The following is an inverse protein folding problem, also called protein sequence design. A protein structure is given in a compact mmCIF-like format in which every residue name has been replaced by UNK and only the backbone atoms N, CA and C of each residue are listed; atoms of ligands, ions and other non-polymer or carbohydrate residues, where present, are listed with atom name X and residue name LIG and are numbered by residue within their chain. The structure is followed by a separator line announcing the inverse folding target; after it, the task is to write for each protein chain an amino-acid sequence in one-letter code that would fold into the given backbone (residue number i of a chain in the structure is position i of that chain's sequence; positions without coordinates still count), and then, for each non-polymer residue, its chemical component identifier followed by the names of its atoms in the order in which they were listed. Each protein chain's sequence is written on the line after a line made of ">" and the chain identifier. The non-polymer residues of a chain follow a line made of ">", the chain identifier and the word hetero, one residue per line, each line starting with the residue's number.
data_IF_185393416346
#
_entry.id   IF_185393416346
#
_cell.length_a   1.000
_cell.length_b   1.000
_cell.length_c   1.000
_cell.angle_alpha   90.00
_cell.angle_beta   90.00
_cell.angle_gamma   90.00
#
_symmetry.space_group_name_H-M   'P 1'
#
loop_
_entity.id
_entity.type
_entity.pdbx_description
1 polymer ?
#
# COMPACT_ATOMS: atom_id res chain seq x y z
N UNK A 1 27.42 10.24 5.98
CA UNK A 1 26.26 11.30 5.51
C UNK A 1 24.77 10.93 5.68
N UNK A 2 24.33 12.16 6.91
CA UNK A 2 22.97 11.95 7.00
C UNK A 2 22.35 11.58 5.43
N UNK A 3 21.47 10.37 5.81
CA UNK A 3 20.39 10.08 4.36
C UNK A 3 19.62 11.42 4.02
N UNK A 4 19.63 11.74 2.33
CA UNK A 4 18.86 13.05 1.87
C UNK A 4 17.34 12.38 2.03
N UNK A 5 16.64 13.21 2.67
CA UNK A 5 15.05 12.83 2.78
C UNK A 5 14.61 13.07 0.94
N UNK A 6 13.70 11.98 0.59
CA UNK A 6 13.41 11.62 -0.74
C UNK A 6 12.55 12.66 -0.68
N UNK A 7 12.58 13.31 -2.30
CA UNK A 7 11.43 14.34 -2.83
C UNK A 7 10.81 14.01 -3.77
N UNK A 8 9.56 13.88 -3.83
CA UNK A 8 8.09 12.91 -4.77
C UNK A 8 7.69 13.86 -5.12
N UNK A 9 6.80 13.84 -6.50
CA UNK A 9 6.18 14.06 -7.37
C UNK A 9 5.17 12.81 -7.64
N UNK A 10 4.03 13.38 -7.33
CA UNK A 10 2.51 12.48 -7.36
C UNK A 10 1.73 13.05 -8.74
N UNK A 11 1.64 12.07 -9.55
CA UNK A 11 0.41 12.08 -10.79
C UNK A 11 -0.15 11.14 -10.15
N UNK A 12 -1.66 11.65 -10.42
CA UNK A 12 -2.93 10.74 -10.22
C UNK A 12 -3.70 10.62 -11.66
N UNK A 13 -3.79 9.51 -11.80
CA UNK A 13 -4.43 8.79 -12.72
C UNK A 13 -5.85 9.25 -12.30
N UNK A 14 -6.79 9.89 -12.01
CA UNK A 14 -8.40 10.26 -11.19
C UNK A 14 -9.39 9.37 -11.56
N UNK A 15 -9.35 8.74 -13.19
CA UNK A 15 -9.87 7.98 -13.70
C UNK A 15 -10.17 6.53 -13.40
N UNK A 16 -8.92 6.04 -13.84
CA UNK A 16 -8.64 4.93 -13.32
C UNK A 16 -8.55 4.76 -12.18
N UNK A 17 -8.50 5.41 -11.22
CA UNK A 17 -8.62 5.03 -9.51
C UNK A 17 -10.52 4.93 -9.25
N UNK A 18 -10.93 5.87 -9.97
CA UNK A 18 -12.73 6.33 -9.72
C UNK A 18 -13.27 5.03 -10.29
N UNK A 19 -12.41 4.15 -11.40
CA UNK A 19 -13.22 3.07 -12.12
C UNK A 19 -12.58 2.24 -10.96
N UNK A 20 -11.49 1.91 -10.43
CA UNK A 20 -11.14 0.78 -9.55
C UNK A 20 -12.30 0.79 -8.45
N UNK A 21 -12.64 1.49 -7.74
CA UNK A 21 -13.71 1.40 -6.80
C UNK A 21 -14.74 1.15 -7.11
N UNK A 22 -15.57 1.52 -8.37
CA UNK A 22 -16.53 1.16 -8.72
C UNK A 22 -17.06 -0.25 -9.49
N UNK A 23 -15.50 -0.99 -10.01
CA UNK A 23 -15.46 -2.18 -10.26
C UNK A 23 -15.01 -3.29 -9.03
N UNK A 24 -14.44 -3.17 -8.26
CA UNK A 24 -13.89 -4.05 -7.17
C UNK A 24 -14.80 -5.13 -6.43
N UNK A 25 -14.68 -6.17 -6.28
CA UNK A 25 -15.49 -7.01 -5.48
C UNK A 25 -15.10 -6.97 -4.01
N UNK A 26 -13.89 -5.95 -3.60
CA UNK A 26 -13.55 -6.06 -1.67
C UNK A 26 -13.74 -4.21 -1.62
N UNK A 27 -14.19 -3.51 -2.91
CA UNK A 27 -14.34 -2.91 -2.65
C UNK A 27 -15.73 -1.69 -2.80
N UNK A 28 -16.48 -2.35 -2.57
CA UNK A 28 -18.22 -2.20 -3.07
C UNK A 28 -18.88 -0.75 -1.69
N UNK A 29 -18.33 0.11 -1.66
CA UNK A 29 -18.51 1.29 -0.81
C UNK A 29 -17.85 1.72 -0.54
N UNK A 30 -16.53 1.75 -0.81
CA UNK A 30 -15.23 2.35 -0.65
C UNK A 30 -14.61 3.70 -1.88
N UNK A 31 -15.07 4.90 -1.29
CA UNK A 31 -14.67 5.77 -1.98
C UNK A 31 -13.21 6.35 -2.28
N UNK A 32 -12.78 6.67 -2.29
CA UNK A 32 -11.59 7.30 -3.10
C UNK A 32 -11.37 8.68 -1.64
N UNK A 33 -10.04 8.76 -1.23
CA UNK A 33 -9.85 9.79 0.08
C UNK A 33 -8.38 10.10 -0.63
N UNK A 34 -8.35 11.01 -1.31
CA UNK A 34 -7.05 11.69 -1.70
C UNK A 34 -6.14 12.27 -0.28
N UNK A 35 -6.80 12.13 0.81
CA UNK A 35 -6.15 12.71 2.00
C UNK A 35 -5.16 11.50 3.07
N UNK A 36 -6.05 10.37 2.99
CA UNK A 36 -5.23 8.86 2.56
C UNK A 36 -4.24 8.65 1.98
N UNK A 37 -4.54 8.73 0.83
CA UNK A 37 -3.68 8.28 -0.33
C UNK A 37 -1.85 9.68 0.26
N UNK A 38 -1.88 10.53 0.25
CA UNK A 38 -1.18 11.34 0.57
C UNK A 38 -0.27 11.04 2.04
N UNK A 39 -1.17 10.90 2.69
CA UNK A 39 -0.77 10.61 4.15
C UNK A 39 0.26 9.24 4.19
N UNK A 40 -0.30 8.26 3.51
CA UNK A 40 0.68 7.56 2.98
C UNK A 40 2.01 7.92 2.32
N UNK A 41 2.43 8.30 1.45
CA UNK A 41 3.22 9.09 0.62
C UNK A 41 3.88 10.12 1.44
N UNK A 42 3.49 10.47 2.68
CA UNK A 42 4.49 11.45 3.24
C UNK A 42 5.55 10.82 4.43
N UNK A 43 4.80 9.59 4.26
CA UNK A 43 6.22 8.78 5.33
C UNK A 43 7.00 8.11 4.11
N UNK A 44 7.12 8.38 3.06
CA UNK A 44 7.50 7.74 1.75
C UNK A 44 8.95 9.06 1.66
N UNK A 45 8.45 10.47 1.88
CA UNK A 45 9.47 11.80 2.10
C UNK A 45 8.80 13.05 2.00
N UNK A 46 9.18 13.87 1.02
CA UNK A 46 9.02 15.29 1.11
C UNK A 46 8.10 15.17 -0.12
N UNK A 47 6.71 15.59 -0.25
CA UNK A 47 6.13 15.37 -1.71
C UNK A 47 5.94 17.28 -1.76
N UNK A 48 6.62 17.58 -3.05
CA UNK A 48 6.86 18.71 -3.36
C UNK A 48 5.79 18.96 -4.74
N UNK A 49 5.64 17.69 -5.25
CA UNK A 49 4.43 17.97 -6.85
C UNK A 49 3.27 17.03 -6.39
N UNK A 50 2.12 17.57 -6.70
CA UNK A 50 0.91 17.02 -6.42
C UNK A 50 0.07 17.34 -7.80
N UNK A 51 -0.39 16.32 -8.88
CA UNK A 51 -1.29 16.79 -9.77
C UNK A 51 -2.33 15.63 -10.20
N UNK A 52 -3.34 15.40 -10.26
CA UNK A 52 -4.87 14.75 -10.75
C UNK A 52 -5.46 15.06 -12.13
N UNK A 53 -5.56 13.97 -12.79
CA UNK A 53 -5.74 13.87 -14.32
C UNK A 53 -7.40 13.68 -14.49
N UNK A 54 -8.44 14.73 -14.89
CA UNK A 54 -9.48 13.66 -14.79
C UNK A 54 -10.18 14.89 -15.74
N UNK A 55 -11.30 14.47 -16.46
CA UNK A 55 -12.62 14.95 -16.88
C UNK A 55 -13.19 15.44 -15.59
N UNK A 56 -12.94 17.08 -14.81
CA UNK A 56 -13.24 17.37 -13.57
C UNK A 56 -15.10 17.80 -13.49
N UNK A 57 -15.39 17.90 -15.01
CA UNK A 57 -17.12 17.69 -15.15
C UNK A 57 -17.54 16.55 -14.30
N UNK A 58 -17.09 15.70 -14.37
CA UNK A 58 -17.70 14.10 -14.13
C UNK A 58 -17.00 13.68 -12.80
N UNK A 59 -16.40 14.51 -12.07
CA UNK A 59 -15.70 13.76 -11.14
C UNK A 59 -15.89 15.61 -9.91
N UNK A 60 -16.89 16.00 -10.25
CA UNK A 60 -17.18 17.52 -9.41
C UNK A 60 -16.99 17.25 -7.74
N UNK A 61 -17.49 16.09 -7.04
CA UNK A 61 -17.33 15.85 -5.81
C UNK A 61 -16.30 15.87 -4.99
N UNK A 62 -15.33 15.86 -5.92
CA UNK A 62 -13.93 15.57 -5.49
C UNK A 62 -12.93 16.57 -6.27
N UNK A 63 -13.60 17.37 -6.10
CA UNK A 63 -12.44 19.14 -6.36
C UNK A 63 -12.17 19.65 -5.40
N UNK A 64 -13.21 19.63 -4.15
CA UNK A 64 -12.90 20.34 -3.25
C UNK A 64 -11.93 19.63 -2.30
N UNK A 65 -12.12 18.56 -1.81
CA UNK A 65 -10.96 17.47 -1.36
C UNK A 65 -9.79 17.48 -1.71
N UNK A 66 -9.77 17.36 -3.30
CA UNK A 66 -8.05 17.45 -3.71
C UNK A 66 -7.73 19.20 -3.92
N UNK A 67 -8.24 19.95 -3.44
CA UNK A 67 -7.96 21.73 -3.87
C UNK A 67 -7.74 21.88 -2.32
N UNK A 68 -8.30 21.39 -1.35
CA UNK A 68 -7.92 21.31 -0.08
C UNK A 68 -7.01 20.60 0.70
N UNK A 69 -6.56 19.48 -0.18
CA UNK A 69 -5.11 18.79 -0.21
C UNK A 69 -4.15 19.29 -1.23
N UNK A 70 -4.24 20.66 -1.43
CA UNK A 70 -3.46 21.21 -2.13
C UNK A 70 -2.99 20.40 -3.31
N UNK A 71 -3.70 19.31 -4.32
CA UNK A 71 -3.55 19.37 -5.58
C UNK A 71 -4.16 19.79 -6.92
N UNK A 72 -2.79 19.63 -7.48
CA UNK A 72 -3.28 20.46 -8.96
C UNK A 72 -4.02 19.40 -9.98
N UNK A 73 -5.76 20.37 -9.98
CA UNK A 73 -6.52 19.88 -11.15
C UNK A 73 -6.40 20.29 -12.48
N UNK A 74 -5.74 18.62 -13.57
CA UNK A 74 -5.31 18.92 -14.53
C UNK A 74 -6.89 19.08 -15.04
N UNK A 75 -7.64 19.49 -15.98
CA UNK A 75 -8.43 19.62 -16.47
C UNK A 75 -8.58 18.16 -18.39
N UNK A 76 -9.13 17.69 -18.63
CA UNK A 76 -9.05 16.60 -19.66
C UNK A 76 -10.22 16.28 -20.20
N UNK A 77 -10.71 17.31 -20.91
CA UNK A 77 -12.21 17.64 -21.12
C UNK A 77 -12.34 15.93 -22.23
N UNK A 78 -13.32 15.24 -22.45
CA UNK A 78 -13.65 14.54 -23.34
C UNK A 78 -14.53 14.77 -24.13
N UNK A 79 -14.15 15.53 -25.37
CA UNK A 79 -15.01 16.17 -26.31
C UNK A 79 -16.06 14.38 -27.23
N UNK A 80 -15.43 13.67 -26.80
CA UNK A 80 -16.17 12.24 -27.75
C UNK A 80 -15.37 10.83 -27.28
N UNK A 81 -16.39 9.84 -27.10
CA UNK A 81 -16.37 8.44 -26.93
C UNK A 81 -14.37 7.44 -26.68
N UNK A 82 -13.71 8.61 -27.39
CA UNK A 82 -12.25 8.02 -27.65
C UNK A 82 -11.05 8.62 -26.23
N UNK A 83 -12.13 9.11 -25.28
CA UNK A 83 -10.93 10.37 -24.63
C UNK A 83 -10.30 9.63 -23.87
N UNK A 84 -9.88 8.54 -23.29
CA UNK A 84 -9.51 7.96 -22.04
C UNK A 84 -7.75 7.85 -22.41
N UNK A 85 -7.49 7.83 -23.94
CA UNK A 85 -5.88 8.36 -23.94
C UNK A 85 -5.47 9.82 -23.39
N UNK A 86 -5.68 10.44 -23.33
CA UNK A 86 -5.67 11.61 -23.43
C UNK A 86 -5.02 11.78 -21.70
N UNK A 87 -6.04 11.29 -21.04
CA UNK A 87 -5.28 12.24 -19.69
C UNK A 87 -4.05 11.05 -19.37
N UNK A 88 -3.95 9.94 -19.98
CA UNK A 88 -2.69 8.77 -19.64
C UNK A 88 -1.32 9.66 -20.42
N UNK A 89 -1.42 10.13 -21.72
CA UNK A 89 -0.48 10.89 -22.91
C UNK A 89 -0.23 12.37 -21.77
N UNK A 90 -1.21 13.03 -21.26
CA UNK A 90 -1.01 14.39 -20.80
C UNK A 90 -0.17 14.12 -19.35
N UNK A 91 -0.76 12.97 -18.86
CA UNK A 91 0.00 12.98 -17.29
C UNK A 91 1.71 12.63 -17.58
N UNK A 92 1.60 11.39 -18.68
CA UNK A 92 3.47 10.75 -18.80
C UNK A 92 4.15 12.18 -19.31
N UNK A 93 3.71 13.04 -20.50
CA UNK A 93 4.67 14.18 -20.92
C UNK A 93 4.83 15.20 -19.51
N UNK A 94 4.18 15.49 -18.73
CA UNK A 94 3.82 16.07 -17.56
C UNK A 94 5.19 15.13 -16.57
N UNK A 95 5.23 14.58 -16.13
CA UNK A 95 5.93 13.73 -15.74
C UNK A 95 7.50 13.40 -15.93
N UNK A 96 7.66 13.40 -17.42
CA UNK A 96 9.01 12.94 -18.07
C UNK A 96 9.31 14.28 -18.26
N UNK A 97 8.53 15.37 -18.41
CA UNK A 97 9.23 17.01 -18.36
C UNK A 97 9.77 17.12 -17.06
N UNK A 98 9.18 17.08 -15.45
CA UNK A 98 9.45 16.79 -14.56
C UNK A 98 10.23 16.52 -14.11
N UNK A 99 11.00 14.85 -14.53
CA UNK A 99 11.83 14.56 -14.73
C UNK A 99 13.35 14.87 -14.64
N UNK A 100 13.52 15.80 -16.09
CA UNK A 100 14.37 16.53 -16.75
C UNK A 100 14.61 17.78 -16.08
N UNK A 101 13.25 18.91 -15.84
CA UNK A 101 13.63 19.90 -15.17
C UNK A 101 13.63 20.04 -14.07
N UNK A 102 13.56 19.15 -13.36
CA UNK A 102 13.77 19.13 -11.68
C UNK A 102 14.09 18.24 -10.67
N UNK A 103 16.01 18.36 -11.37
CA UNK A 103 16.76 17.36 -10.88
C UNK A 103 16.91 17.02 -9.03
N UNK A 104 16.03 17.56 -8.60
CA UNK A 104 16.04 17.78 -6.59
C UNK A 104 14.96 16.36 -6.50
N UNK A 105 13.97 16.44 -7.86
CA UNK A 105 12.68 14.99 -7.41
C UNK A 105 13.46 14.13 -7.71
N UNK A 106 13.67 13.14 -7.19
CA UNK A 106 14.08 11.45 -6.91
C UNK A 106 13.29 10.63 -7.12
N UNK A 107 11.75 10.82 -6.81
CA UNK A 107 11.12 9.60 -6.42
C UNK A 107 9.85 10.15 -7.13
N UNK A 108 9.19 9.44 -8.18
CA UNK A 108 7.92 9.87 -8.78
C UNK A 108 6.59 8.59 -8.35
N UNK A 109 5.72 9.09 -8.08
CA UNK A 109 4.76 8.25 -7.46
C UNK A 109 3.47 8.61 -8.86
N UNK A 110 3.28 7.02 -9.47
CA UNK A 110 2.34 6.63 -10.17
C UNK A 110 0.99 6.31 -9.76
N UNK A 111 -0.04 7.23 -9.52
CA UNK A 111 -1.63 6.60 -8.91
C UNK A 111 -2.11 6.01 -9.99
N UNK A 112 -2.12 4.51 -10.59
CA UNK A 112 -3.05 4.15 -11.13
C UNK A 112 -2.40 2.22 -11.40
N UNK A 113 -3.79 1.58 -11.94
CA UNK A 113 -3.30 0.50 -11.77
C UNK A 113 -3.32 -0.32 -13.32
N UNK A 114 -3.35 0.76 -13.90
CA UNK A 114 -3.24 0.87 -16.22
C UNK A 114 -1.66 0.49 -16.20
N UNK A 115 -1.21 -1.00 -17.01
CA UNK A 115 -0.45 -1.53 -17.56
C UNK A 115 0.23 -0.38 -18.58
N UNK A 116 -0.48 0.69 -19.25
CA UNK A 116 -0.02 1.85 -19.78
C UNK A 116 0.81 2.61 -19.47
N UNK A 117 0.96 2.64 -18.10
CA UNK A 117 1.90 3.67 -17.66
C UNK A 117 3.28 2.58 -17.53
N UNK A 118 3.30 1.17 -18.26
CA UNK A 118 4.85 0.72 -17.87
C UNK A 118 6.12 1.24 -18.77
N UNK A 119 5.19 2.15 -19.98
CA UNK A 119 6.43 2.34 -20.56
C UNK A 119 7.38 4.09 -19.87
N UNK A 120 6.11 4.94 -19.54
CA UNK A 120 6.66 5.76 -18.36
C UNK A 120 7.48 5.68 -16.86
N UNK A 121 6.73 4.53 -16.37
CA UNK A 121 8.08 4.13 -15.69
C UNK A 121 9.04 3.51 -15.84
N UNK A 122 9.68 2.47 -17.00
CA UNK A 122 10.71 2.49 -17.24
C UNK A 122 11.46 3.59 -17.75
N UNK A 123 10.97 4.40 -18.28
CA UNK A 123 11.83 5.89 -18.79
C UNK A 123 12.13 6.45 -17.68
N UNK A 124 11.50 6.69 -16.75
CA UNK A 124 11.82 7.62 -15.11
C UNK A 124 12.43 6.40 -14.06
N UNK A 125 12.79 5.37 -14.59
CA UNK A 125 13.84 4.30 -14.05
C UNK A 125 15.50 4.75 -14.82
N UNK A 126 15.24 4.49 -16.50
CA UNK A 126 16.16 4.56 -17.17
C UNK A 126 16.88 6.40 -16.61
N UNK A 127 16.25 7.19 -16.41
CA UNK A 127 16.79 8.53 -15.78
C UNK A 127 17.04 8.81 -14.13
N UNK A 128 17.19 7.04 -13.79
CA UNK A 128 17.75 7.07 -12.46
C UNK A 128 16.38 7.51 -11.26
N UNK A 129 15.56 7.89 -11.32
CA UNK A 129 14.62 8.17 -10.87
C UNK A 129 13.39 7.04 -10.14
N UNK A 130 13.26 7.10 -8.79
CA UNK A 130 12.71 6.07 -8.42
C UNK A 130 11.20 5.82 -8.22
N UNK A 131 10.16 4.80 -8.68
CA UNK A 131 9.26 4.87 -9.08
C UNK A 131 8.73 4.04 -8.33
N UNK A 132 7.09 4.77 -7.56
CA UNK A 132 6.68 4.20 -6.64
C UNK A 132 5.22 3.96 -7.68
N UNK A 133 4.42 2.59 -7.55
CA UNK A 133 2.87 2.45 -8.27
C UNK A 133 1.87 2.61 -6.36
N UNK A 134 1.12 3.18 -6.79
CA UNK A 134 -0.22 3.50 -6.42
C UNK A 134 -1.64 3.16 -7.06
N UNK A 135 -2.55 1.92 -6.68
CA UNK A 135 -3.81 1.63 -6.97
C UNK A 135 -4.49 0.64 -6.46
N UNK A 136 -5.22 0.25 -6.85
CA UNK A 136 -5.79 -0.93 -6.33
C UNK A 136 -6.05 -2.28 -6.58
N UNK A 137 -5.87 -3.10 -5.56
CA UNK A 137 -5.47 -4.72 -5.76
C UNK A 137 -6.26 -5.38 -6.80
N UNK A 138 -7.38 -5.35 -6.93
CA UNK A 138 -8.37 -6.37 -8.36
C UNK A 138 -7.88 -5.20 -9.57
N UNK A 139 -7.47 -4.13 -9.75
CA UNK A 139 -7.44 -3.46 -11.22
C UNK A 139 -6.33 -2.57 -11.22
N UNK A 140 -5.25 -3.59 -10.39
CA UNK A 140 -3.83 -3.33 -11.05
C UNK A 140 -3.04 -4.48 -11.79
N UNK A 141 -2.41 -4.09 -13.12
CA UNK A 141 -1.55 -5.09 -13.71
C UNK A 141 -0.64 -5.95 -13.13
N UNK A 142 -0.35 -7.00 -13.03
CA UNK A 142 1.40 -7.25 -12.83
C UNK A 142 1.92 -7.04 -13.32
N UNK A 143 1.88 -6.53 -14.81
CA UNK A 143 3.04 -5.66 -15.54
C UNK A 143 3.33 -4.16 -14.86
N UNK A 144 2.32 -3.78 -14.64
CA UNK A 144 2.95 -2.18 -13.74
C UNK A 144 3.36 -2.78 -12.60
N UNK A 145 2.82 -3.83 -11.82
CA UNK A 145 3.44 -3.88 -10.47
C UNK A 145 4.50 -4.52 -10.26
N UNK A 146 5.21 -5.14 -11.63
CA UNK A 146 6.67 -5.77 -11.52
C UNK A 146 7.85 -4.77 -12.13
N UNK A 147 6.89 -3.45 -12.62
CA UNK A 147 7.88 -2.48 -13.52
C UNK A 147 8.04 -1.36 -11.90
N UNK A 148 7.23 -1.16 -11.36
CA UNK A 148 7.70 -0.39 -10.60
C UNK A 148 9.14 -0.41 -9.27
N UNK A 149 9.44 0.26 -8.93
CA UNK A 149 10.79 -0.17 -7.80
C UNK A 149 9.64 -0.19 -6.31
N UNK A 150 8.35 0.01 -6.34
CA UNK A 150 7.75 -0.41 -5.09
C UNK A 150 6.13 -0.49 -5.18
N UNK A 151 4.97 -0.96 -4.76
CA UNK A 151 3.99 -0.63 -5.04
C UNK A 151 3.31 -0.79 -3.63
N UNK A 152 2.09 0.55 -3.54
CA UNK A 152 1.36 0.85 -2.39
C UNK A 152 0.05 0.20 -2.86
N UNK A 153 -1.25 -0.80 -2.37
CA UNK A 153 -1.93 -0.67 -2.42
C UNK A 153 -2.47 0.24 -1.94
N UNK A 154 -4.01 0.25 -2.43
CA UNK A 154 -5.04 1.47 -1.91
C UNK A 154 -5.51 0.82 -0.22
N UNK A 155 -6.22 -0.20 -0.34
CA UNK A 155 -6.67 -1.42 0.18
C UNK A 155 -6.04 -1.38 1.48
N UNK A 156 -4.69 -1.01 1.96
CA UNK A 156 -3.42 -1.31 3.21
C UNK A 156 -3.70 -0.22 3.63
N UNK A 157 -4.20 1.19 3.46
CA UNK A 157 -4.33 2.23 3.67
C UNK A 157 -5.25 2.36 4.69
N UNK A 158 -6.53 1.60 4.51
CA UNK A 158 -7.31 1.43 5.72
C UNK A 158 -6.79 0.25 6.59
N UNK A 159 -5.92 -0.19 6.73
CA UNK A 159 -5.26 -1.07 7.85
C UNK A 159 -4.45 -0.04 8.36
N UNK A 160 -4.49 0.35 9.46
CA UNK A 160 -3.71 1.51 10.01
C UNK A 160 -1.89 1.10 10.12
N UNK A 161 -1.30 1.48 10.24
CA UNK A 161 -0.01 1.31 10.88
C UNK A 161 0.08 0.82 12.12
N UNK A 162 -0.54 -0.39 12.17
CA UNK A 162 -1.46 -0.85 13.43
C UNK A 162 -0.68 -0.52 14.22
N UNK A 163 -1.06 -0.02 14.93
CA UNK A 163 -0.50 -0.25 17.00
C UNK A 163 -0.62 -1.05 17.62
N UNK A 164 -0.18 -1.89 17.86
CA UNK A 164 0.07 -3.42 18.28
C UNK A 164 -1.03 -3.65 18.69
N UNK A 165 -2.23 -4.53 18.41
CA UNK A 165 -3.50 -5.18 18.85
C UNK A 165 -3.23 -5.15 20.07
N UNK A 166 -4.16 -4.91 21.28
CA UNK A 166 -4.29 -4.61 22.88
C UNK A 166 -4.91 -6.24 22.61
N UNK A 167 -3.85 -7.10 23.67
CA UNK A 167 -3.88 -8.22 24.05
C UNK A 167 -5.41 -8.27 25.21
N UNK A 168 -6.63 -8.50 25.11
CA UNK A 168 -7.53 -8.97 26.23
C UNK A 168 -6.51 -9.37 27.58
N UNK A 169 -7.07 -8.73 28.69
CA UNK A 169 -6.54 -8.46 29.74
C UNK A 169 -6.85 -9.97 30.70
N UNK A 170 -7.82 -10.44 30.11
CA UNK A 170 -8.54 -11.40 30.98
C UNK A 170 -8.36 -12.68 30.27
N UNK A 171 -7.86 -12.34 29.08
CA UNK A 171 -7.13 -14.21 28.78
C UNK A 171 -5.86 -14.73 29.48
N UNK A 172 -5.99 -16.11 29.95
CA UNK A 172 -4.94 -16.75 30.48
C UNK A 172 -3.86 -16.42 30.42
N UNK A 173 -2.71 -16.20 31.14
CA UNK A 173 -1.42 -15.79 31.15
C UNK A 173 -0.68 -16.48 30.09
N UNK A 174 -0.87 -17.61 29.90
CA UNK A 174 -0.03 -19.06 29.02
C UNK A 174 -0.25 -18.15 27.57
N UNK A 175 -1.54 -18.01 27.30
CA UNK A 175 -1.88 -17.46 26.01
C UNK A 175 -1.80 -15.69 25.48
N UNK A 176 -1.49 -14.93 26.70
CA UNK A 176 -1.13 -13.39 26.63
C UNK A 176 0.07 -13.69 26.27
N UNK A 177 0.75 -14.22 27.24
CA UNK A 177 2.43 -14.28 26.50
C UNK A 177 2.66 -15.02 25.40
N UNK A 178 2.19 -15.85 24.83
CA UNK A 178 1.88 -15.88 23.47
C UNK A 178 1.62 -15.13 22.13
N UNK A 179 0.91 -14.87 22.51
CA UNK A 179 0.26 -13.32 21.61
C UNK A 179 1.10 -12.44 22.11
N UNK A 180 1.65 -12.09 22.98
CA UNK A 180 2.63 -10.49 23.05
C UNK A 180 3.92 -11.33 21.88
N UNK A 181 4.54 -12.41 21.71
CA UNK A 181 5.37 -12.62 21.09
C UNK A 181 5.20 -12.80 19.55
N UNK A 182 3.72 -13.23 18.96
CA UNK A 182 3.44 -13.09 17.73
C UNK A 182 2.93 -11.63 17.57
N UNK A 183 2.98 -10.47 18.27
CA UNK A 183 2.44 -8.94 18.10
C UNK A 183 3.32 -8.76 18.00
N UNK A 184 4.54 -9.21 19.02
CA UNK A 184 6.40 -8.24 18.60
C UNK A 184 6.73 -8.60 17.65
N UNK A 185 7.09 -10.09 16.92
CA UNK A 185 7.31 -10.55 16.02
C UNK A 185 6.80 -9.25 14.30
N UNK A 186 5.45 -9.83 14.26
CA UNK A 186 5.01 -8.84 13.55
C UNK A 186 5.32 -7.55 13.40
N UNK A 187 5.14 -7.10 14.16
CA UNK A 187 5.77 -5.28 14.51
C UNK A 187 6.85 -5.11 13.87
N UNK A 188 7.69 -6.12 14.06
CA UNK A 188 9.28 -6.40 13.81
C UNK A 188 9.32 -6.61 12.67
N UNK A 189 8.61 -7.17 11.51
CA UNK A 189 8.40 -7.61 10.48
C UNK A 189 7.87 -6.46 9.54
N UNK A 190 6.82 -6.05 10.12
CA UNK A 190 6.42 -4.45 9.29
C UNK A 190 7.52 -3.43 9.42
N UNK A 191 7.86 -2.91 10.59
CA UNK A 191 9.08 -2.10 10.26
C UNK A 191 10.02 -2.50 9.66
N UNK A 192 10.47 -3.71 9.50
CA UNK A 192 11.62 -3.94 8.33
C UNK A 192 10.97 -3.92 6.54
N UNK A 193 9.68 -3.73 6.71
CA UNK A 193 9.09 -3.12 5.22
C UNK A 193 8.93 -4.62 4.32
N UNK A 194 9.12 -5.74 5.00
CA UNK A 194 8.61 -7.29 4.39
C UNK A 194 7.35 -7.36 3.69
N UNK A 195 7.23 -7.34 2.09
CA UNK A 195 6.31 -7.21 1.33
C UNK A 195 4.83 -8.60 1.64
N UNK A 196 5.83 -9.76 2.46
CA UNK A 196 4.96 -11.22 2.53
C UNK A 196 5.96 -11.16 4.02
N UNK A 197 4.76 -11.59 4.85
CA UNK A 197 5.41 -11.84 5.95
C UNK A 197 4.76 -13.47 6.18
N UNK A 198 5.82 -14.76 6.25
CA UNK A 198 5.25 -16.13 6.50
C UNK A 198 5.12 -16.41 7.56
N UNK A 199 4.66 -17.48 7.98
CA UNK A 199 4.10 -17.47 9.24
C UNK A 199 6.06 -18.32 10.08
N UNK A 200 6.90 -18.58 8.80
CA UNK A 200 7.81 -18.98 9.50
C UNK A 200 9.20 -18.34 9.37
N UNK A 201 8.96 -16.79 9.02
CA UNK A 201 9.34 -15.64 9.51
C UNK A 201 9.19 -14.86 10.74
N UNK A 202 7.81 -15.34 11.09
CA UNK A 202 7.22 -14.82 12.45
C UNK A 202 7.96 -16.07 13.16
N UNK A 203 8.20 -17.13 13.19
CA UNK A 203 8.62 -18.30 14.34
C UNK A 203 10.04 -17.65 14.25
N UNK A 204 10.89 -17.29 13.52
CA UNK A 204 12.10 -17.15 13.02
C UNK A 204 12.72 -16.11 14.12
N UNK A 205 11.77 -15.10 13.91
CA UNK A 205 11.77 -13.75 14.79
C UNK A 205 11.69 -14.25 16.11
N UNK A 206 10.41 -14.70 16.54
CA UNK A 206 10.12 -15.15 18.17
C UNK A 206 11.68 -15.74 18.48
N UNK A 207 11.82 -16.80 17.42
CA UNK A 207 13.15 -17.71 18.01
C UNK A 207 14.28 -16.69 18.00
N UNK A 208 14.29 -16.06 17.44
CA UNK A 208 15.60 -14.95 17.08
C UNK A 208 15.67 -14.16 18.56
N UNK A 209 14.62 -13.30 19.06
CA UNK A 209 14.53 -12.74 20.30
C UNK A 209 14.59 -13.65 21.88
N UNK A 210 13.42 -14.47 21.16
CA UNK A 210 13.55 -15.65 22.21
C UNK A 210 14.16 -17.17 22.15
N UNK A 211 15.22 -17.49 22.51
CA UNK A 211 15.60 -18.65 21.86
C UNK A 211 14.97 -20.10 22.94
N UNK A 212 14.08 -19.76 23.65
CA UNK A 212 13.34 -20.69 24.41
C UNK A 212 11.77 -20.66 24.04
N UNK A 213 11.21 -20.05 23.33
CA UNK A 213 10.19 -19.88 23.10
C UNK A 213 10.05 -21.51 22.34
N UNK A 214 8.12 -22.05 22.84
CA UNK A 214 7.96 -23.40 22.23
C UNK A 214 6.54 -23.16 22.39
N UNK A 215 5.79 -23.16 21.27
CA UNK A 215 4.39 -23.13 20.96
C UNK A 215 3.45 -24.29 22.16
N UNK A 216 4.07 -25.50 22.61
CA UNK A 216 3.09 -26.31 23.29
C UNK A 216 3.28 -25.72 24.88
N UNK A 217 4.82 -24.87 25.47
CA UNK A 217 4.47 -24.31 26.87
C UNK A 217 3.22 -22.85 26.46
N UNK A 218 2.50 -22.56 25.94
CA UNK A 218 1.48 -21.75 25.99
C UNK A 218 0.48 -22.59 25.59
N UNK A 219 0.23 -23.88 25.66
CA UNK A 219 -1.03 -25.07 25.20
C UNK A 219 -1.19 -25.11 23.70
N UNK A 220 -0.52 -24.50 22.98
CA UNK A 220 -0.57 -25.07 21.44
C UNK A 220 0.41 -26.58 20.89
N UNK A 221 -0.48 -27.64 20.22
CA UNK A 221 -0.03 -28.35 19.72
C UNK A 221 1.00 -27.54 18.30
N UNK A 222 0.78 -27.27 17.57
CA UNK A 222 1.83 -26.62 16.44
C UNK A 222 1.75 -24.46 16.63
N UNK A 223 2.35 -24.43 15.93
CA UNK A 223 3.00 -23.08 16.00
C UNK A 223 1.63 -22.40 14.81
N UNK A 224 0.70 -23.02 13.70
CA UNK A 224 -0.29 -22.81 13.01
C UNK A 224 -1.15 -22.51 13.61
N UNK A 225 -1.45 -23.34 14.97
CA UNK A 225 -2.78 -23.27 16.01
C UNK A 225 -2.51 -21.81 16.71
N UNK A 226 -1.14 -21.66 16.79
CA UNK A 226 -1.17 -20.57 17.56
C UNK A 226 -1.88 -19.18 16.55
N UNK A 227 -0.99 -19.37 15.79
CA UNK A 227 -1.88 -18.26 14.75
C UNK A 227 -2.98 -18.30 13.96
N UNK A 228 -3.35 -19.36 14.26
CA UNK A 228 -5.26 -19.34 14.00
C UNK A 228 -5.59 -18.38 15.16
N UNK A 229 -5.33 -18.94 16.54
CA UNK A 229 -6.29 -18.48 17.82
C UNK A 229 -5.95 -17.21 17.81
N UNK A 230 -4.72 -16.19 17.42
CA UNK A 230 -4.37 -15.12 17.11
C UNK A 230 -4.76 -14.49 16.32
N UNK A 231 -5.46 -14.85 15.04
CA UNK A 231 -6.42 -14.27 14.28
C UNK A 231 -8.22 -14.60 14.93
N UNK A 232 -8.20 -15.40 15.65
CA UNK A 232 -9.48 -15.74 16.51
C UNK A 232 -9.83 -14.76 17.23
N UNK A 233 -9.14 -13.90 17.73
CA UNK A 233 -8.53 -12.94 18.79
C UNK A 233 -8.02 -11.59 18.11
N UNK A 234 -8.75 -11.30 16.62
CA UNK A 234 -8.52 -10.11 16.18
C UNK A 234 -7.16 -9.61 16.19
N UNK A 235 -5.98 -10.46 16.60
CA UNK A 235 -4.85 -9.84 16.76
C UNK A 235 -3.88 -9.94 15.11
N UNK A 236 -4.29 -10.82 14.35
CA UNK A 236 -3.75 -11.10 13.21
C UNK A 236 -4.56 -11.38 12.16
N UNK A 237 -4.05 -11.01 11.13
CA UNK A 237 -5.42 -11.64 9.99
C UNK A 237 -4.28 -12.59 8.78
N UNK A 238 -4.73 -14.03 8.88
CA UNK A 238 -3.97 -14.42 7.78
C UNK A 238 -4.59 -14.78 6.44
N UNK A 239 -3.66 -15.53 5.55
CA UNK A 239 -4.32 -16.29 4.16
C UNK A 239 -3.87 -17.69 4.04
N UNK A 240 -4.01 -18.34 3.52
CA UNK A 240 -3.38 -19.21 2.77
C UNK A 240 -2.56 -19.10 1.24
N UNK A 241 -0.98 -19.28 1.50
CA UNK A 241 -0.70 -19.33 0.09
C UNK A 241 -1.21 -20.37 -0.65
N UNK A 242 -1.74 -20.06 -2.11
CA UNK A 242 -2.12 -20.83 -2.90
C UNK A 242 -1.22 -22.03 -3.54
N UNK A 243 -0.23 -21.57 -2.88
CA UNK A 243 0.87 -22.44 -4.31
C UNK A 243 1.30 -23.17 -3.53
N UNK A 244 1.54 -23.01 -1.80
CA UNK A 244 2.47 -23.51 -0.75
C UNK A 244 1.83 -24.42 0.32
N UNK A 245 0.57 -23.36 0.43
CA UNK A 245 -0.57 -24.06 1.49
C UNK A 245 0.04 -23.37 3.21
N UNK A 246 1.18 -22.41 3.05
CA UNK A 246 1.38 -21.83 4.07
C UNK A 246 0.66 -20.46 4.45
N UNK A 247 0.64 -20.46 5.65
CA UNK A 247 0.33 -19.58 6.33
C UNK A 247 1.04 -17.92 6.00
N UNK A 248 0.01 -16.89 5.61
CA UNK A 248 0.89 -15.32 5.38
C UNK A 248 -0.17 -14.77 6.38
N UNK A 249 1.18 -13.92 7.23
CA UNK A 249 0.25 -12.75 8.12
C UNK A 249 0.45 -11.91 6.91
N UNK A 250 -1.10 -10.97 6.88
CA UNK A 250 -1.58 -10.02 5.69
C UNK A 250 -2.31 -8.80 6.59
N UNK A 251 -1.57 -8.52 8.07
CA UNK A 251 -1.67 -7.50 8.81
C UNK A 251 -2.34 -7.67 10.17
N UNK A 252 -2.45 -6.87 11.10
CA UNK A 252 -2.65 -7.07 11.95
C UNK A 252 -4.54 -6.91 12.09
N UNK A 253 -5.16 -8.15 12.62
CA UNK A 253 -6.39 -8.19 12.68
C UNK A 253 -7.64 -6.79 12.47
N UNK A 254 -8.73 -6.58 11.88
CA UNK A 254 -9.61 -5.52 12.47
C UNK A 254 -10.20 -6.10 13.48
N UNK A 255 -10.17 -5.20 14.77
CA UNK A 255 -10.49 -5.29 15.78
C UNK A 255 -12.72 -5.13 15.59
N UNK A 256 -13.10 -6.54 15.69
CA UNK A 256 -14.44 -6.49 15.45
C UNK A 256 -15.44 -6.07 16.65
#
# INVERSE_FOLDING_TARGET
>A
MPEREKTLAVFIDFENLALGFTKGKETKGIKFDIKKALERLLEKGKVIVKKAYADWGRFSDYKQPCHEAAVELIEIPKRFMTGKNSADIRLAVDAIDLAYSKEHIDTFVIVSGDSDFSPLVSKLKENGKYVIGMGMKDSTSELLLNNCDEFIFYEDLERPESKPPKIDPNLPKEKREAFSFVVSAVTALIRENKEVIYSSMVKDTIIRKRPSFNESYHGYRSFSELLEDAQKNGLISLKINSRSGTYVVTGFGSAG
#
